data_IF_040859441783
#
_entry.id   IF_040859441783
#
_cell.length_a   1.000
_cell.length_b   1.000
_cell.length_c   1.000
_cell.angle_alpha   90.00
_cell.angle_beta   90.00
_cell.angle_gamma   90.00
#
_symmetry.space_group_name_H-M   'P 1'
#
loop_
_entity.id
_entity.type
_entity.pdbx_description
1 polymer ?
#
# COMPACT_ATOMS: atom_id res chain seq x y z
N UNK A 1 -7.33 10.35 -9.75
CA UNK A 1 -7.93 10.02 -7.96
C UNK A 1 -7.73 9.05 -7.01
N UNK A 2 -7.94 8.55 -5.90
CA UNK A 2 -7.35 7.24 -5.42
C UNK A 2 -7.53 6.04 -6.25
N UNK A 3 -6.64 5.10 -6.15
CA UNK A 3 -6.63 3.59 -6.78
C UNK A 3 -6.25 3.88 -8.05
N UNK A 4 -5.20 4.86 -8.57
CA UNK A 4 -5.30 5.71 -9.50
C UNK A 4 -3.38 5.89 -9.91
N UNK A 5 -2.86 5.69 -11.09
CA UNK A 5 -1.43 6.19 -11.15
C UNK A 5 -1.84 7.10 -12.87
N UNK A 6 -0.53 8.43 -13.28
CA UNK A 6 -0.63 9.24 -14.19
C UNK A 6 -0.25 8.00 -15.21
N UNK A 7 -1.13 7.44 -16.49
CA UNK A 7 -0.70 6.62 -17.60
C UNK A 7 -0.40 7.44 -18.77
N UNK A 8 -1.01 8.85 -18.97
CA UNK A 8 -0.58 9.85 -19.99
C UNK A 8 -1.18 11.00 -19.37
N UNK A 9 0.36 12.11 -19.26
CA UNK A 9 0.18 13.25 -19.07
C UNK A 9 -0.39 14.14 -20.20
N UNK A 10 -1.23 15.10 -19.46
CA UNK A 10 -1.81 16.35 -20.24
C UNK A 10 -0.49 17.18 -21.50
N UNK A 11 -1.19 16.65 -22.40
CA UNK A 11 0.04 17.45 -23.55
C UNK A 11 -0.17 19.15 -23.95
N UNK A 12 -1.12 19.32 -24.03
CA UNK A 12 -1.43 20.92 -24.11
C UNK A 12 -2.77 21.13 -23.26
N UNK A 13 -3.01 22.71 -23.43
CA UNK A 13 -4.37 23.39 -22.40
C UNK A 13 -5.10 22.84 -22.43
N UNK A 14 -6.50 22.86 -21.40
CA UNK A 14 -7.35 21.79 -22.01
C UNK A 14 -7.59 20.21 -22.12
N UNK A 15 -6.43 19.86 -22.66
CA UNK A 15 -6.32 18.49 -22.81
C UNK A 15 -6.44 17.80 -21.42
N UNK A 16 -7.46 16.74 -21.18
CA UNK A 16 -7.14 15.97 -20.61
C UNK A 16 -6.00 14.70 -20.21
N UNK A 17 -5.23 14.32 -19.21
CA UNK A 17 -4.62 13.46 -19.03
C UNK A 17 -5.24 12.25 -18.56
N UNK A 18 -4.50 11.19 -18.67
CA UNK A 18 -5.01 9.33 -18.95
C UNK A 18 -4.91 9.43 -17.09
N UNK A 19 -5.62 8.40 -16.76
CA UNK A 19 -5.24 7.81 -15.12
C UNK A 19 -5.47 6.47 -15.22
N UNK A 20 -5.06 5.37 -14.62
CA UNK A 20 -5.14 4.04 -14.92
C UNK A 20 -5.19 3.58 -13.99
N UNK A 21 -5.97 2.71 -13.40
CA UNK A 21 -6.19 1.88 -11.90
C UNK A 21 -4.88 1.53 -11.17
N UNK A 22 -4.39 1.49 -10.30
CA UNK A 22 -3.42 0.61 -9.72
C UNK A 22 -3.87 -1.18 -10.02
N UNK A 23 -2.99 -2.18 -9.74
CA UNK A 23 -3.08 -3.33 -9.89
C UNK A 23 -3.58 -4.17 -8.67
N UNK A 24 -4.64 -4.53 -8.26
CA UNK A 24 -5.43 -4.98 -7.41
C UNK A 24 -3.49 -5.91 -6.61
N UNK A 25 -3.88 -6.54 -5.59
CA UNK A 25 -3.30 -6.67 -4.38
C UNK A 25 -1.54 -6.27 -4.86
N UNK A 26 -1.25 -5.38 -5.70
CA UNK A 26 0.09 -5.36 -5.95
C UNK A 26 0.54 -4.16 -5.97
N UNK A 27 -0.30 -2.80 -6.01
CA UNK A 27 -0.10 -1.64 -5.67
C UNK A 27 -1.70 -0.59 -5.28
N UNK A 28 -1.63 0.45 -4.66
CA UNK A 28 -2.01 1.52 -4.24
C UNK A 28 -1.72 3.02 -4.09
N UNK A 29 -2.83 3.48 -4.53
CA UNK A 29 -2.74 5.23 -4.03
C UNK A 29 -3.91 5.25 -3.33
N UNK A 30 -3.62 5.52 -2.00
CA UNK A 30 -4.44 6.07 -0.33
C UNK A 30 -5.24 7.36 -1.17
N UNK A 31 -4.53 8.39 -1.77
CA UNK A 31 -5.20 9.81 -1.93
C UNK A 31 -5.12 9.80 -3.29
N UNK A 32 -5.43 11.12 -3.64
CA UNK A 32 -5.55 11.99 -5.17
C UNK A 32 -4.16 12.07 -5.40
N UNK A 33 -3.44 12.07 -6.20
CA UNK A 33 -1.97 12.05 -6.14
C UNK A 33 -1.91 12.23 -8.28
N UNK A 34 -0.46 12.70 -8.41
CA UNK A 34 0.06 12.67 -9.72
C UNK A 34 1.57 11.70 -10.04
N UNK A 35 1.31 10.50 -9.49
CA UNK A 35 2.23 9.53 -9.39
C UNK A 35 2.47 8.89 -10.76
N UNK A 36 3.59 8.22 -11.81
CA UNK A 36 3.62 7.81 -12.87
C UNK A 36 3.60 5.75 -12.27
N UNK A 37 3.47 5.84 -11.23
CA UNK A 37 2.64 4.17 -10.93
C UNK A 37 2.33 4.53 -9.48
N UNK A 38 1.75 3.06 -9.09
CA UNK A 38 0.80 3.23 -7.71
C UNK A 38 2.35 2.72 -7.08
N UNK A 39 2.12 2.84 -5.61
CA UNK A 39 2.49 2.89 -4.37
C UNK A 39 3.02 1.06 -4.54
N UNK A 40 3.57 0.75 -3.90
CA UNK A 40 3.70 -0.82 -4.12
C UNK A 40 3.27 -1.35 -2.20
N UNK A 41 2.16 -2.60 -2.30
CA UNK A 41 1.43 -3.03 -1.26
C UNK A 41 2.39 -3.92 -0.20
N UNK A 42 2.71 -3.56 1.04
CA UNK A 42 3.20 -3.78 1.79
C UNK A 42 3.08 -5.37 2.01
N UNK A 43 3.88 -6.51 2.06
CA UNK A 43 4.36 -8.16 2.52
C UNK A 43 4.08 -8.03 3.70
N UNK A 44 3.33 -8.49 4.07
CA UNK A 44 3.49 -9.50 5.78
C UNK A 44 4.51 -10.15 5.77
N UNK A 45 5.72 -10.11 6.56
CA UNK A 45 6.72 -11.19 7.03
C UNK A 45 6.16 -12.20 7.62
N UNK A 46 6.93 -13.39 7.51
CA UNK A 46 6.63 -14.76 7.88
C UNK A 46 6.18 -14.92 9.78
N UNK A 47 6.39 -13.46 10.36
CA UNK A 47 6.49 -13.23 11.88
C UNK A 47 5.12 -12.45 12.15
N UNK A 48 4.26 -12.39 10.71
CA UNK A 48 3.48 -11.47 10.87
C UNK A 48 1.92 -12.12 10.28
N UNK A 49 0.53 -11.63 10.45
CA UNK A 49 -0.35 -11.92 9.56
C UNK A 49 -1.16 -10.96 8.88
N UNK A 50 -1.50 -10.91 7.67
CA UNK A 50 -2.28 -9.84 7.07
C UNK A 50 -3.68 -9.61 7.91
N UNK A 51 -3.80 -8.62 8.54
CA UNK A 51 -4.98 -8.20 9.14
C UNK A 51 -6.16 -7.78 8.02
N UNK A 52 -5.63 -7.39 7.44
CA UNK A 52 -6.27 -6.25 6.32
C UNK A 52 -5.68 -6.17 5.35
N UNK A 53 -6.04 -7.05 3.51
CA UNK A 53 -5.59 -7.37 2.28
C UNK A 53 -4.96 -5.79 1.96
N UNK A 54 -4.31 -5.49 0.99
CA UNK A 54 -3.92 -4.49 0.43
C UNK A 54 -4.90 -4.49 -1.10
N UNK A 55 -5.50 -3.33 -0.84
CA UNK A 55 -6.80 -2.55 -1.95
C UNK A 55 -6.05 -1.57 -2.82
N UNK A 56 -7.06 -1.47 -3.79
CA UNK A 56 -6.54 -0.09 -4.85
C UNK A 56 -6.09 1.07 -4.13
N UNK A 57 -6.79 1.62 -2.81
CA UNK A 57 -6.88 2.65 -2.41
C UNK A 57 -6.45 2.50 -0.61
N UNK A 58 -5.81 0.90 -0.09
CA UNK A 58 -5.24 1.47 0.97
C UNK A 58 -4.27 0.20 0.94
N UNK A 59 -3.53 0.09 1.71
CA UNK A 59 -2.19 -0.35 1.91
C UNK A 59 -2.65 -1.79 2.78
N UNK A 60 -1.75 -3.17 2.68
CA UNK A 60 -1.70 -4.18 3.85
C UNK A 60 -1.75 -3.57 5.07
N UNK A 61 -2.56 -4.12 6.10
CA UNK A 61 -1.87 -4.25 7.43
C UNK A 61 -1.52 -5.47 7.79
N UNK A 62 -0.67 -5.26 8.47
CA UNK A 62 0.23 -6.73 9.00
C UNK A 62 0.06 -6.33 10.72
N UNK A 63 -0.07 -7.46 11.17
CA UNK A 63 0.01 -7.69 12.92
C UNK A 63 1.09 -8.78 13.31
N UNK A 64 1.33 -8.63 14.29
CA UNK A 64 3.21 -9.67 14.73
C UNK A 64 2.03 -10.68 14.85
N UNK A 65 2.42 -12.12 15.13
CA UNK A 65 1.71 -13.53 15.32
C UNK A 65 1.96 -13.88 16.51
N UNK A 66 0.73 -14.89 17.00
CA UNK A 66 0.62 -14.84 18.88
C UNK A 66 2.17 -14.86 19.15
N UNK A 67 2.40 -14.96 20.36
CA UNK A 67 3.87 -15.00 20.81
C UNK A 67 4.60 -14.21 20.12
N UNK A 68 4.14 -13.08 19.91
CA UNK A 68 5.35 -11.95 19.39
C UNK A 68 4.70 -10.52 19.73
N UNK A 69 5.49 -9.43 19.62
CA UNK A 69 5.14 -8.10 19.85
C UNK A 69 5.74 -7.31 18.90
N UNK A 70 5.15 -5.58 18.87
CA UNK A 70 5.61 -5.03 18.33
C UNK A 70 6.04 -3.96 19.21
N UNK A 71 7.10 -3.36 19.32
CA UNK A 71 7.74 -2.22 20.56
C UNK A 71 7.53 -1.45 19.59
N UNK A 72 7.43 -1.12 18.32
CA UNK A 72 8.15 0.17 17.29
C UNK A 72 6.05 0.54 16.62
N UNK A 73 6.35 1.87 16.40
CA UNK A 73 5.12 2.35 15.84
C UNK A 73 5.13 2.19 13.97
N UNK A 74 3.87 1.38 13.87
CA UNK A 74 3.66 0.82 11.88
C UNK A 74 4.46 -0.32 12.54
N UNK A 75 5.06 -1.20 13.28
CA UNK A 75 4.97 -2.58 13.71
C UNK A 75 6.16 -3.19 12.47
N UNK A 76 6.57 -2.90 12.27
CA UNK A 76 7.93 -2.95 10.90
C UNK A 76 8.68 -4.49 11.41
N UNK A 77 8.76 -4.98 12.93
CA UNK A 77 9.59 -5.97 13.51
C UNK A 77 8.64 -6.57 14.59
N UNK A 78 8.64 -7.74 14.29
CA UNK A 78 8.01 -8.31 15.55
C UNK A 78 8.87 -9.18 16.26
N UNK A 79 8.65 -8.55 17.60
CA UNK A 79 9.67 -9.62 18.61
C UNK A 79 8.90 -10.48 19.12
N UNK A 80 9.93 -11.53 19.41
CA UNK A 80 9.16 -12.84 20.13
C UNK A 80 9.31 -12.76 21.64
N UNK A 81 8.04 -12.55 21.98
CA UNK A 81 8.15 -12.76 23.51
C UNK A 81 9.01 -14.20 24.34
N UNK A 82 10.24 -13.48 25.00
CA UNK A 82 10.83 -13.99 25.70
C UNK A 82 10.00 -14.10 26.88
N UNK A 83 9.26 -15.66 27.60
CA UNK A 83 8.82 -15.99 28.11
C UNK A 83 10.28 -16.75 29.15
#
# INVERSE_FOLDING_TARGET
>A
STGTFVADHCSASHLRGKCDPCKEGKGFTAHANGLEECLPCRQCREDQVTWRPCTLTQDAECHCKQGYFCADEGCEMCQRNTQ
#
